data_IF_416838958877
#
_entry.id   IF_416838958877
#
_cell.length_a   1.000
_cell.length_b   1.000
_cell.length_c   1.000
_cell.angle_alpha   90.00
_cell.angle_beta   90.00
_cell.angle_gamma   90.00
#
_symmetry.space_group_name_H-M   'P 1'
#
loop_
_entity.id
_entity.type
_entity.pdbx_description
1 polymer ?
#
# COMPACT_ATOMS: atom_id res chain seq x y z
N UNK A 1 -14.34 18.94 39.29
CA UNK A 1 -14.39 20.31 37.88
C UNK A 1 -13.20 20.57 37.43
N UNK A 2 -13.39 19.88 36.31
CA UNK A 2 -12.77 20.88 35.48
C UNK A 2 -13.40 20.47 33.68
N UNK A 3 -14.25 21.06 32.87
CA UNK A 3 -14.90 20.96 31.87
C UNK A 3 -13.99 21.24 30.84
N UNK A 4 -14.20 20.16 29.71
CA UNK A 4 -13.42 19.69 28.58
C UNK A 4 -14.56 20.51 27.64
N UNK A 5 -14.28 20.88 26.64
CA UNK A 5 -14.70 21.45 25.87
C UNK A 5 -14.61 20.74 24.60
N UNK A 6 -16.20 19.39 23.72
CA UNK A 6 -15.86 19.30 22.77
C UNK A 6 -15.80 20.04 21.73
N UNK A 7 -14.84 19.82 20.77
CA UNK A 7 -14.89 20.99 19.70
C UNK A 7 -15.29 19.80 18.18
N UNK A 8 -16.43 19.90 17.54
CA UNK A 8 -16.92 19.29 16.47
C UNK A 8 -16.29 19.66 15.18
N UNK A 9 -14.99 18.17 14.75
CA UNK A 9 -14.24 18.76 13.46
C UNK A 9 -15.30 18.37 12.55
N UNK A 10 -15.45 19.44 11.45
CA UNK A 10 -16.12 19.33 10.08
C UNK A 10 -15.49 18.55 9.33
N UNK A 11 -15.99 17.08 8.35
CA UNK A 11 -14.92 16.88 7.85
C UNK A 11 -15.12 17.33 6.34
N UNK A 12 -14.57 18.20 5.88
CA UNK A 12 -14.82 18.50 4.46
C UNK A 12 -13.90 17.04 3.69
N UNK A 13 -14.59 16.61 2.50
CA UNK A 13 -14.19 15.74 2.13
C UNK A 13 -13.23 16.29 0.59
N UNK A 14 -12.36 15.78 0.60
CA UNK A 14 -11.66 16.24 -0.69
C UNK A 14 -11.21 15.12 -1.59
N UNK A 15 -11.61 15.58 -2.97
CA UNK A 15 -11.38 14.62 -3.57
C UNK A 15 -9.90 14.30 -3.98
N UNK A 16 -9.54 12.90 -4.36
CA UNK A 16 -8.63 12.20 -4.34
C UNK A 16 -8.14 12.60 -5.34
N UNK A 17 -6.60 13.46 -5.72
CA UNK A 17 -5.93 13.70 -7.28
C UNK A 17 -4.91 12.34 -7.57
N UNK A 18 -4.87 11.46 -8.25
CA UNK A 18 -4.00 10.80 -8.91
C UNK A 18 -2.83 11.63 -9.62
N UNK A 19 -1.74 10.43 -9.80
CA UNK A 19 -0.61 10.93 -9.78
C UNK A 19 -0.38 11.04 -11.50
N UNK A 20 0.19 12.20 -11.69
CA UNK A 20 0.47 12.49 -13.03
C UNK A 20 1.56 11.56 -13.80
N UNK A 21 1.36 10.87 -14.97
CA UNK A 21 2.74 10.82 -15.77
C UNK A 21 2.51 11.41 -17.09
N UNK A 22 4.10 12.01 -17.18
CA UNK A 22 4.18 13.39 -17.91
C UNK A 22 4.12 13.03 -19.34
N UNK A 23 3.84 13.30 -20.34
CA UNK A 23 4.07 13.82 -21.73
C UNK A 23 2.76 14.53 -22.46
N UNK A 24 3.30 15.69 -22.66
CA UNK A 24 3.20 16.59 -24.08
C UNK A 24 1.71 16.82 -24.66
N UNK A 25 1.12 17.59 -24.30
CA UNK A 25 0.46 19.03 -25.11
C UNK A 25 -0.44 20.22 -24.79
N UNK A 26 -0.16 21.42 -24.69
CA UNK A 26 -0.91 22.08 -24.30
C UNK A 26 -2.54 22.91 -25.60
N UNK A 27 -3.00 23.87 -24.83
CA UNK A 27 -3.80 24.07 -24.87
C UNK A 27 -5.57 23.15 -25.44
N UNK A 28 -6.37 23.37 -24.40
CA UNK A 28 -8.05 23.78 -24.12
C UNK A 28 -8.37 24.29 -23.13
N UNK A 29 -7.86 25.55 -22.26
CA UNK A 29 -8.97 25.99 -21.29
C UNK A 29 -8.83 27.25 -21.67
N UNK A 30 -8.72 28.41 -22.82
CA UNK A 30 -9.20 29.47 -23.02
C UNK A 30 -10.79 29.76 -23.32
N UNK A 31 -11.23 28.73 -23.85
CA UNK A 31 -12.78 29.17 -24.93
C UNK A 31 -13.84 29.39 -23.84
N UNK A 32 -14.00 28.95 -22.79
CA UNK A 32 -15.20 29.36 -22.09
C UNK A 32 -15.47 30.16 -21.04
N UNK A 33 -14.28 31.13 -21.26
CA UNK A 33 -14.16 32.74 -20.25
C UNK A 33 -14.71 33.75 -21.42
N UNK A 34 -13.90 33.55 -22.36
CA UNK A 34 -14.09 35.01 -23.71
C UNK A 34 -15.82 34.54 -24.05
N UNK A 35 -16.36 33.42 -23.98
CA UNK A 35 -17.61 33.36 -24.37
C UNK A 35 -18.91 33.68 -23.77
N UNK A 36 -18.33 33.79 -22.48
CA UNK A 36 -18.81 34.88 -20.99
C UNK A 36 -18.53 36.31 -21.45
N UNK A 37 -17.52 36.87 -22.20
CA UNK A 37 -17.13 38.10 -22.06
C UNK A 37 -17.46 38.89 -23.04
N UNK A 38 -17.98 38.24 -24.34
CA UNK A 38 -18.49 38.62 -25.76
C UNK A 38 -19.56 39.72 -25.62
N UNK A 39 -20.80 38.19 -24.69
CA UNK A 39 -22.06 38.34 -24.55
C UNK A 39 -22.15 39.89 -24.23
N UNK A 40 -21.53 40.52 -23.15
CA UNK A 40 -21.86 41.06 -22.32
C UNK A 40 -21.08 42.99 -23.32
N UNK A 41 -20.39 42.65 -24.08
CA UNK A 41 -19.96 43.73 -24.84
C UNK A 41 -21.05 44.40 -26.12
N UNK A 42 -21.51 43.56 -26.87
CA UNK A 42 -22.69 43.97 -27.15
C UNK A 42 -23.94 44.82 -27.18
N UNK A 43 -24.62 45.01 -25.68
CA UNK A 43 -25.65 45.55 -25.84
C UNK A 43 -25.72 46.68 -25.31
N UNK A 44 -24.23 47.72 -25.75
CA UNK A 44 -23.92 48.68 -25.29
C UNK A 44 -23.35 50.01 -26.06
N UNK A 45 -24.24 49.79 -27.62
CA UNK A 45 -23.71 50.27 -28.98
C UNK A 45 -24.88 50.37 -29.88
N UNK A 46 -26.16 50.84 -29.36
CA UNK A 46 -27.10 51.39 -30.38
C UNK A 46 -28.30 52.23 -29.32
N UNK A 47 -27.58 53.56 -29.44
CA UNK A 47 -28.78 54.38 -29.15
C UNK A 47 -27.81 56.11 -29.48
N UNK A 48 -28.21 56.47 -30.45
CA UNK A 48 -27.99 57.82 -31.24
C UNK A 48 -27.61 58.05 -32.70
N UNK A 49 -28.44 58.35 -33.73
CA UNK A 49 -28.37 59.72 -34.49
C UNK A 49 -29.39 59.67 -35.23
N UNK A 50 -30.15 60.91 -35.27
CA UNK A 50 -31.34 61.92 -35.86
C UNK A 50 -30.36 62.65 -36.28
N UNK A 51 -30.58 62.72 -37.83
CA UNK A 51 -31.08 64.04 -38.72
C UNK A 51 -30.70 64.14 -39.85
N UNK A 52 -32.40 64.39 -40.66
CA UNK A 52 -32.75 64.83 -41.49
C UNK A 52 -31.82 65.08 -42.92
N UNK A 53 -32.14 64.52 -43.96
CA UNK A 53 -32.19 65.42 -45.43
C UNK A 53 -33.76 65.19 -45.89
N UNK A 54 -34.03 66.44 -46.62
CA UNK A 54 -35.45 65.77 -48.07
C UNK A 54 -34.60 65.69 -49.22
N UNK A 55 -35.05 65.07 -49.75
CA UNK A 55 -35.23 65.27 -51.11
C UNK A 55 -36.12 64.58 -51.88
N UNK A 56 -36.36 65.03 -52.97
CA UNK A 56 -37.74 64.67 -53.77
C UNK A 56 -38.17 63.62 -54.45
N UNK A 57 -39.42 62.82 -54.85
CA UNK A 57 -40.44 62.55 -55.34
C UNK A 57 -39.96 61.97 -57.14
N UNK A 58 -39.54 60.87 -57.49
CA UNK A 58 -39.90 60.47 -59.07
C UNK A 58 -40.48 58.89 -58.40
N UNK A 59 -42.15 58.49 -58.90
CA UNK A 59 -42.65 57.75 -59.02
C UNK A 59 -41.99 56.03 -59.21
N UNK A 60 -41.23 55.29 -58.64
CA UNK A 60 -40.93 53.87 -58.87
C UNK A 60 -41.89 53.01 -58.91
N UNK A 61 -42.27 52.69 -59.99
CA UNK A 61 -43.26 51.23 -60.08
C UNK A 61 -42.10 50.14 -59.54
N UNK A 62 -43.72 49.88 -58.21
CA UNK A 62 -43.22 48.51 -57.38
C UNK A 62 -43.11 47.67 -58.40
N UNK A 63 -41.55 46.99 -58.82
CA UNK A 63 -41.90 45.93 -58.74
C UNK A 63 -41.81 44.68 -57.79
N UNK A 64 -42.46 44.39 -57.09
CA UNK A 64 -42.55 43.72 -55.98
C UNK A 64 -41.54 42.29 -56.37
N UNK A 65 -40.19 42.08 -55.94
CA UNK A 65 -39.66 41.02 -56.29
C UNK A 65 -40.49 39.85 -55.20
N UNK A 66 -41.24 39.22 -55.71
CA UNK A 66 -41.86 37.75 -55.25
C UNK A 66 -40.70 37.17 -54.51
N UNK A 67 -40.05 37.65 -53.29
CA UNK A 67 -39.24 36.82 -52.25
C UNK A 67 -39.80 35.78 -52.26
N UNK A 68 -39.49 34.33 -52.39
CA UNK A 68 -39.57 33.32 -52.53
C UNK A 68 -40.11 32.79 -50.96
N UNK A 69 -41.15 32.66 -50.48
CA UNK A 69 -41.36 32.51 -49.33
C UNK A 69 -41.08 31.62 -48.18
N UNK A 70 -40.26 31.72 -47.41
CA UNK A 70 -39.58 30.77 -46.46
C UNK A 70 -40.76 29.82 -46.10
N UNK A 71 -40.47 28.38 -46.51
CA UNK A 71 -41.45 27.44 -45.87
C UNK A 71 -40.67 26.02 -45.58
N UNK A 72 -40.96 25.38 -43.83
CA UNK A 72 -39.65 23.99 -44.12
C UNK A 72 -38.19 24.73 -43.30
N UNK A 73 -37.41 23.37 -43.45
CA UNK A 73 -36.10 23.65 -42.87
C UNK A 73 -35.17 24.20 -43.83
N UNK A 74 -34.37 25.17 -42.58
CA UNK A 74 -33.06 26.22 -43.34
C UNK A 74 -32.03 26.64 -42.02
N UNK A 75 -31.11 26.58 -42.82
CA UNK A 75 -30.00 26.30 -42.10
C UNK A 75 -28.89 27.59 -42.19
N UNK A 76 -29.27 28.60 -41.48
CA UNK A 76 -28.29 30.57 -41.27
C UNK A 76 -27.66 30.27 -40.63
N UNK A 77 -26.77 30.93 -40.85
CA UNK A 77 -25.54 31.15 -39.89
C UNK A 77 -24.88 29.79 -39.24
N UNK A 78 -24.89 28.63 -39.90
CA UNK A 78 -24.67 27.35 -38.85
C UNK A 78 -25.61 26.85 -37.83
N UNK A 79 -26.52 27.87 -37.98
CA UNK A 79 -28.19 27.17 -37.08
C UNK A 79 -29.14 26.64 -38.02
N UNK A 80 -29.54 25.66 -37.80
CA UNK A 80 -31.02 25.35 -38.30
C UNK A 80 -32.44 25.92 -37.54
N UNK A 81 -33.63 26.42 -38.53
CA UNK A 81 -34.38 26.78 -38.24
C UNK A 81 -35.33 26.38 -39.05
N UNK A 82 -36.86 26.23 -38.46
CA UNK A 82 -38.23 25.54 -39.31
C UNK A 82 -38.79 26.96 -39.93
N UNK A 83 -39.23 27.08 -40.78
CA UNK A 83 -40.32 28.69 -40.79
C UNK A 83 -41.75 28.01 -41.77
N UNK A 84 -42.77 28.69 -40.98
CA UNK A 84 -44.07 28.43 -41.54
C UNK A 84 -44.49 29.83 -41.80
N UNK A 85 -44.98 29.94 -43.26
CA UNK A 85 -45.02 31.41 -43.54
C UNK A 85 -44.62 32.48 -43.54
N UNK A 86 -43.15 32.54 -43.70
CA UNK A 86 -41.93 32.65 -43.39
C UNK A 86 -41.91 33.31 -42.13
N UNK A 87 -42.19 32.72 -40.82
CA UNK A 87 -42.17 32.88 -39.85
C UNK A 87 -41.31 31.80 -39.12
N UNK A 88 -39.99 32.02 -38.52
CA UNK A 88 -38.91 30.76 -37.45
C UNK A 88 -40.08 30.05 -36.65
N UNK A 89 -40.42 29.10 -36.37
CA UNK A 89 -40.73 28.18 -35.37
C UNK A 89 -40.31 28.85 -34.11
N UNK A 90 -40.60 28.84 -32.46
CA UNK A 90 -40.17 28.97 -31.57
C UNK A 90 -41.19 28.19 -30.28
N UNK A 91 -39.79 28.16 -29.45
CA UNK A 91 -40.45 26.59 -28.70
C UNK A 91 -40.68 25.62 -29.34
N UNK A 92 -41.45 24.90 -28.55
CA UNK A 92 -42.08 23.94 -28.71
C UNK A 92 -42.59 23.43 -30.44
N UNK A 93 -42.25 22.71 -31.00
CA UNK A 93 -42.54 22.14 -32.40
C UNK A 93 -42.77 20.34 -32.28
N UNK A 94 -43.89 20.53 -33.44
CA UNK A 94 -44.19 18.91 -33.83
C UNK A 94 -44.18 18.82 -35.19
N UNK A 95 -42.97 18.22 -35.80
CA UNK A 95 -42.49 18.26 -37.27
C UNK A 95 -42.43 17.18 -38.09
N UNK A 96 -42.85 16.49 -38.17
CA UNK A 96 -43.15 15.14 -38.77
C UNK A 96 -43.22 13.95 -37.73
N UNK A 97 -43.57 14.40 -36.92
CA UNK A 97 -43.70 13.04 -35.97
C UNK A 97 -43.09 13.22 -34.69
N UNK A 98 -41.62 13.95 -34.97
CA UNK A 98 -41.25 14.72 -33.63
C UNK A 98 -40.65 15.69 -33.26
N UNK A 99 -41.01 15.83 -32.02
CA UNK A 99 -40.39 17.02 -31.10
C UNK A 99 -39.26 18.06 -30.86
N UNK A 100 -39.40 19.20 -31.50
CA UNK A 100 -37.80 19.99 -31.39
C UNK A 100 -38.60 21.42 -30.42
N UNK A 101 -37.24 21.66 -30.13
CA UNK A 101 -37.36 23.01 -29.56
C UNK A 101 -36.58 23.97 -30.04
N UNK A 102 -36.99 25.00 -30.34
CA UNK A 102 -36.50 26.69 -30.84
C UNK A 102 -36.10 27.53 -30.08
N UNK A 103 -35.56 28.22 -29.85
CA UNK A 103 -35.15 29.48 -29.04
C UNK A 103 -35.82 30.64 -29.04
N UNK A 104 -35.20 31.25 -28.50
CA UNK A 104 -35.94 32.74 -29.11
C UNK A 104 -35.53 33.35 -30.53
N UNK A 105 -34.25 33.22 -30.71
CA UNK A 105 -34.07 33.97 -32.36
C UNK A 105 -34.94 32.46 -33.35
N UNK A 106 -35.51 31.66 -32.52
CA UNK A 106 -36.05 30.49 -33.62
C UNK A 106 -34.68 29.49 -34.22
N UNK A 107 -33.91 29.32 -33.02
CA UNK A 107 -32.69 28.36 -33.68
C UNK A 107 -32.95 26.72 -32.65
N UNK A 108 -32.82 26.08 -33.57
CA UNK A 108 -33.12 24.68 -33.22
C UNK A 108 -32.39 24.35 -31.99
N UNK A 109 -31.87 23.74 -31.27
CA UNK A 109 -31.82 22.84 -30.08
C UNK A 109 -31.04 21.62 -30.75
N UNK A 110 -29.78 21.10 -30.36
CA UNK A 110 -29.32 19.75 -30.84
C UNK A 110 -28.06 19.80 -29.86
N UNK A 111 -28.06 18.55 -29.59
CA UNK A 111 -26.95 17.60 -28.68
C UNK A 111 -26.84 18.20 -27.74
N UNK A 112 -28.17 18.62 -26.65
CA UNK A 112 -27.70 19.34 -25.51
C UNK A 112 -29.10 18.92 -24.61
N UNK A 113 -29.23 19.27 -23.59
CA UNK A 113 -30.06 18.97 -22.22
C UNK A 113 -31.29 20.66 -22.46
N UNK A 114 -32.15 20.40 -22.37
CA UNK A 114 -32.71 21.72 -22.03
C UNK A 114 -34.01 21.57 -21.01
N UNK A 115 -34.27 22.48 -20.43
CA UNK A 115 -35.37 21.91 -18.92
C UNK A 115 -35.71 20.64 -18.55
N UNK A 116 -34.60 19.51 -18.91
CA UNK A 116 -35.48 18.13 -18.13
C UNK A 116 -35.22 17.31 -19.38
N UNK A 117 -35.41 17.98 -20.57
CA UNK A 117 -35.21 16.93 -22.25
C UNK A 117 -34.06 16.85 -22.55
N UNK A 118 -33.79 16.07 -23.29
CA UNK A 118 -32.35 15.93 -24.47
C UNK A 118 -32.75 15.69 -25.91
N UNK A 119 -32.40 16.57 -26.86
CA UNK A 119 -32.33 16.60 -28.05
C UNK A 119 -30.74 15.94 -28.68
N UNK A 120 -31.10 15.63 -29.70
CA UNK A 120 -30.17 14.40 -30.61
C UNK A 120 -29.25 15.34 -31.30
N UNK A 121 -28.88 14.76 -32.31
CA UNK A 121 -27.65 15.54 -33.05
C UNK A 121 -28.20 16.34 -34.32
N UNK A 122 -30.11 15.42 -34.58
CA UNK A 122 -30.73 16.17 -35.84
C UNK A 122 -31.55 17.13 -34.66
N UNK A 123 -31.46 17.41 -33.57
CA UNK A 123 -32.44 18.50 -32.71
C UNK A 123 -33.75 17.77 -32.50
N UNK A 124 -34.20 16.40 -32.57
CA UNK A 124 -35.18 16.00 -32.29
C UNK A 124 -35.12 15.79 -30.38
N UNK A 125 -36.63 15.85 -29.76
CA UNK A 125 -36.10 15.23 -28.60
C UNK A 125 -36.13 13.74 -28.58
N UNK A 126 -35.81 13.09 -27.90
CA UNK A 126 -35.34 12.10 -27.16
C UNK A 126 -36.46 11.37 -26.28
N UNK A 127 -37.14 10.25 -26.92
CA UNK A 127 -38.12 9.71 -26.00
C UNK A 127 -37.91 8.30 -25.81
N UNK A 128 -38.09 7.76 -24.70
CA UNK A 128 -38.21 6.30 -24.26
C UNK A 128 -36.92 5.83 -25.00
N UNK A 129 -35.36 6.15 -25.14
CA UNK A 129 -34.42 5.57 -25.44
C UNK A 129 -32.92 6.46 -24.34
N UNK A 130 -32.10 6.13 -24.77
CA UNK A 130 -30.91 6.11 -24.47
C UNK A 130 -30.43 7.37 -25.30
N UNK A 131 -29.73 8.27 -24.56
CA UNK A 131 -28.69 8.89 -25.45
C UNK A 131 -27.57 9.20 -24.55
N UNK A 132 -26.36 9.76 -25.39
CA UNK A 132 -25.20 10.24 -24.61
C UNK A 132 -24.78 11.40 -25.06
N UNK A 133 -24.82 12.13 -23.86
CA UNK A 133 -24.30 13.42 -24.39
C UNK A 133 -23.28 13.99 -23.79
N UNK A 134 -22.05 14.53 -24.05
CA UNK A 134 -20.92 14.71 -23.28
C UNK A 134 -20.20 13.53 -22.23
N UNK A 135 -19.98 12.36 -23.09
CA UNK A 135 -19.17 11.51 -22.32
C UNK A 135 -20.47 10.47 -21.18
N UNK A 136 -21.94 11.20 -20.74
CA UNK A 136 -22.68 10.86 -19.76
C UNK A 136 -23.99 9.82 -20.08
N UNK A 137 -24.37 9.13 -20.12
CA UNK A 137 -25.55 8.69 -20.31
C UNK A 137 -26.55 8.81 -19.28
N UNK A 138 -27.79 8.59 -20.33
CA UNK A 138 -28.91 9.36 -19.68
C UNK A 138 -30.21 8.87 -20.19
N UNK A 139 -31.39 8.77 -19.98
CA UNK A 139 -32.43 8.13 -20.30
C UNK A 139 -34.07 8.95 -20.52
N UNK A 140 -34.69 9.35 -21.77
CA UNK A 140 -35.33 9.72 -21.87
C UNK A 140 -37.07 8.76 -21.81
N UNK A 141 -37.59 9.09 -21.11
CA UNK A 141 -38.88 8.21 -20.79
C UNK A 141 -39.95 8.48 -21.77
N UNK A 142 -40.96 7.72 -21.73
CA UNK A 142 -42.34 8.30 -23.74
C UNK A 142 -42.51 9.47 -23.43
N UNK A 143 -42.15 10.13 -22.35
CA UNK A 143 -43.06 11.92 -22.18
C UNK A 143 -41.67 12.81 -23.23
N UNK A 144 -40.89 11.86 -22.79
CA UNK A 144 -39.58 12.94 -23.49
C UNK A 144 -38.53 13.34 -22.17
N UNK A 145 -38.93 13.22 -20.64
CA UNK A 145 -38.25 13.92 -19.80
C UNK A 145 -37.46 12.83 -19.61
N UNK A 146 -36.27 13.13 -19.19
CA UNK A 146 -35.18 12.54 -18.47
C UNK A 146 -35.51 11.85 -17.13
N UNK A 147 -34.90 11.15 -16.89
CA UNK A 147 -35.39 10.49 -15.46
C UNK A 147 -34.34 11.08 -14.84
N UNK A 148 -34.70 11.33 -13.60
CA UNK A 148 -34.07 11.74 -12.60
C UNK A 148 -33.76 11.65 -11.10
N UNK A 149 -32.93 11.32 -9.91
CA UNK A 149 -33.19 10.84 -8.82
C UNK A 149 -33.82 10.08 -8.89
N UNK A 150 -33.63 8.88 -9.07
CA UNK A 150 -34.73 7.50 -9.60
C UNK A 150 -34.34 5.94 -10.11
N UNK A 151 -34.43 5.04 -9.40
CA UNK A 151 -34.24 4.18 -9.80
C UNK A 151 -35.35 3.91 -11.00
N UNK A 152 -34.87 3.56 -12.28
CA UNK A 152 -35.52 2.92 -13.14
C UNK A 152 -34.96 1.65 -13.45
N UNK A 153 -36.10 0.71 -14.15
CA UNK A 153 -36.34 -0.56 -14.98
C UNK A 153 -35.95 -0.51 -16.21
N UNK A 154 -35.02 -0.63 -17.26
CA UNK A 154 -34.93 -0.70 -18.37
C UNK A 154 -34.69 -1.97 -19.05
N UNK A 155 -35.16 -2.57 -19.89
CA UNK A 155 -34.60 -3.54 -20.28
C UNK A 155 -34.70 -5.10 -19.47
N UNK A 156 -35.01 -5.05 -18.67
CA UNK A 156 -35.27 -5.89 -17.50
C UNK A 156 -33.78 -5.78 -16.61
N UNK A 157 -32.99 -5.02 -16.53
CA UNK A 157 -32.01 -4.19 -15.05
C UNK A 157 -32.28 -3.00 -14.92
N UNK A 158 -32.05 -2.84 -13.68
CA UNK A 158 -32.26 -1.53 -13.17
C UNK A 158 -31.33 -0.39 -12.96
N UNK A 159 -31.01 0.53 -13.25
CA UNK A 159 -30.31 1.54 -13.68
C UNK A 159 -30.75 3.06 -12.37
N UNK A 160 -29.88 3.71 -11.81
CA UNK A 160 -29.73 4.44 -10.88
C UNK A 160 -29.86 6.30 -11.72
N UNK A 161 -30.80 7.05 -11.76
CA UNK A 161 -29.91 8.73 -12.61
C UNK A 161 -29.84 9.77 -11.07
N UNK A 162 -29.15 10.00 -11.31
CA UNK A 162 -28.57 10.86 -10.48
C UNK A 162 -29.87 12.52 -10.54
N UNK A 163 -29.82 13.44 -9.41
CA UNK A 163 -30.43 14.35 -10.12
C UNK A 163 -30.39 15.59 -10.76
N UNK A 164 -29.06 15.23 -11.82
CA UNK A 164 -29.06 15.72 -12.97
C UNK A 164 -29.28 14.91 -14.28
N UNK A 165 -30.02 14.04 -13.78
CA UNK A 165 -30.17 13.12 -15.23
C UNK A 165 -29.02 11.82 -15.32
N UNK A 166 -27.63 11.88 -14.76
CA UNK A 166 -26.80 11.10 -15.70
C UNK A 166 -27.15 9.69 -14.88
N UNK A 167 -26.54 8.68 -15.79
CA UNK A 167 -26.52 7.17 -15.02
C UNK A 167 -25.64 6.77 -14.31
N UNK A 168 -25.64 6.76 -13.12
CA UNK A 168 -24.67 6.36 -12.30
C UNK A 168 -24.04 4.75 -12.39
N UNK A 169 -22.79 4.97 -12.89
CA UNK A 169 -21.88 3.62 -12.52
C UNK A 169 -20.91 3.38 -11.77
N UNK A 170 -19.89 1.96 -11.39
CA UNK A 170 -18.84 1.74 -10.53
C UNK A 170 -19.11 2.26 -9.33
N UNK A 171 -20.39 2.41 -8.72
CA UNK A 171 -20.68 2.91 -7.60
C UNK A 171 -21.74 2.34 -6.64
N UNK A 172 -22.07 2.64 -5.51
CA UNK A 172 -23.30 2.38 -4.75
C UNK A 172 -24.14 2.70 -4.61
N UNK A 173 -25.67 3.14 -4.85
CA UNK A 173 -26.45 3.92 -4.00
C UNK A 173 -27.34 3.23 -3.31
N UNK A 174 -28.18 3.36 -2.42
CA UNK A 174 -29.00 2.83 -1.20
C UNK A 174 -28.45 1.62 -0.98
N UNK A 175 -27.39 1.09 -0.74
CA UNK A 175 -26.53 -0.27 -0.61
C UNK A 175 -26.70 -1.62 -1.68
N UNK A 176 -27.16 -0.36 -3.06
CA UNK A 176 -27.41 -1.48 -4.04
C UNK A 176 -26.05 -1.22 -4.98
N UNK A 177 -25.26 -2.18 -5.69
CA UNK A 177 -24.36 -1.87 -6.51
C UNK A 177 -24.65 -1.83 -8.01
N UNK A 178 -23.97 -0.59 -8.27
CA UNK A 178 -24.30 -0.26 -9.86
C UNK A 178 -22.79 -0.78 -10.78
N UNK A 179 -22.85 -1.36 -11.84
CA UNK A 179 -21.69 -2.21 -12.49
C UNK A 179 -20.96 -1.06 -13.42
N UNK A 180 -20.15 -1.50 -14.32
CA UNK A 180 -19.55 -0.91 -14.91
C UNK A 180 -20.50 -0.03 -16.27
N UNK A 181 -21.72 -0.91 -16.39
CA UNK A 181 -22.17 -0.61 -17.55
C UNK A 181 -23.68 0.44 -16.89
N UNK A 182 -23.48 0.48 -15.62
CA UNK A 182 -24.73 1.35 -14.93
C UNK A 182 -25.58 0.35 -14.01
N UNK A 183 -25.90 -0.92 -15.05
CA UNK A 183 -26.89 -1.85 -14.81
C UNK A 183 -26.44 -2.47 -13.21
N UNK A 184 -27.49 -2.10 -12.23
CA UNK A 184 -27.54 -3.02 -11.04
C UNK A 184 -26.93 -4.65 -10.93
N UNK A 185 -26.02 -4.98 -9.92
CA UNK A 185 -25.24 -6.40 -10.11
C UNK A 185 -25.97 -6.80 -9.44
N UNK A 186 -25.67 -8.07 -10.28
CA UNK A 186 -26.16 -9.71 -10.03
C UNK A 186 -25.00 -9.79 -8.70
N UNK A 187 -25.88 -11.41 -7.81
CA UNK A 187 -24.81 -11.65 -6.52
C UNK A 187 -23.58 -12.37 -7.06
N UNK A 188 -22.36 -11.81 -6.61
CA UNK A 188 -21.33 -12.09 -6.85
C UNK A 188 -20.01 -10.94 -6.05
N UNK A 189 -18.81 -11.50 -6.87
CA UNK A 189 -18.01 -10.30 -6.64
C UNK A 189 -17.77 -8.76 -7.55
N UNK A 190 -17.63 -7.88 -7.13
CA UNK A 190 -17.55 -6.64 -7.86
C UNK A 190 -16.23 -5.80 -7.28
N UNK A 191 -15.17 -5.27 -8.39
CA UNK A 191 -13.85 -4.85 -8.51
C UNK A 191 -14.29 -3.03 -9.11
N UNK A 192 -13.73 -2.48 -7.80
CA UNK A 192 -13.74 -1.10 -8.74
C UNK A 192 -12.60 -0.41 -8.00
N UNK A 193 -11.66 0.34 -8.93
CA UNK A 193 -10.59 0.82 -8.79
C UNK A 193 -10.10 0.17 -7.62
N UNK A 194 -9.62 -0.75 -8.18
CA UNK A 194 -9.15 -2.29 -6.95
C UNK A 194 -9.19 -2.39 -5.08
N UNK A 195 -10.86 -2.24 -5.28
CA UNK A 195 -11.39 -2.69 -4.44
C UNK A 195 -13.12 -3.16 -4.36
N UNK A 196 -12.58 -4.40 -3.44
CA UNK A 196 -13.99 -5.63 -3.76
C UNK A 196 -14.95 -5.25 -2.81
N UNK A 197 -15.96 -5.86 -3.73
CA UNK A 197 -17.40 -5.37 -2.86
C UNK A 197 -18.25 -7.10 -3.10
N UNK A 198 -19.05 -7.25 -2.52
CA UNK A 198 -19.71 -8.31 -2.44
C UNK A 198 -21.05 -8.11 -2.74
N UNK A 199 -22.01 -8.14 -4.18
CA UNK A 199 -23.08 -8.26 -4.01
C UNK A 199 -23.53 -9.66 -3.52
N UNK A 200 -25.05 -9.71 -2.53
CA UNK A 200 -25.49 -10.66 -2.13
C UNK A 200 -26.70 -10.84 -3.27
N UNK A 201 -27.73 -11.73 -2.50
CA UNK A 201 -28.61 -13.03 -3.67
C UNK A 201 -29.86 -11.54 -3.97
N UNK A 202 -30.12 -10.68 -2.83
CA UNK A 202 -31.09 -9.38 -2.46
C UNK A 202 -30.61 -8.45 -3.71
N UNK A 203 -29.07 -8.17 -4.34
CA UNK A 203 -28.76 -7.14 -4.81
C UNK A 203 -28.06 -5.96 -4.24
N UNK A 204 -28.23 -5.98 -2.75
CA UNK A 204 -27.18 -5.48 -1.94
C UNK A 204 -26.20 -5.77 -1.46
N UNK A 205 -24.95 -4.84 -1.42
CA UNK A 205 -24.09 -4.86 -0.89
C UNK A 205 -23.73 -5.58 0.10
N UNK A 206 -22.71 -6.22 1.03
CA UNK A 206 -22.42 -6.68 1.88
C UNK A 206 -21.56 -5.53 2.81
N UNK A 207 -22.17 -4.99 3.59
CA UNK A 207 -22.11 -4.21 5.15
C UNK A 207 -21.60 -4.40 5.90
N UNK A 208 -20.51 -3.77 6.26
CA UNK A 208 -20.15 -4.09 8.11
C UNK A 208 -20.75 -5.19 9.01
N UNK A 209 -20.44 -6.28 7.63
CA UNK A 209 -20.37 -7.54 8.88
C UNK A 209 -19.62 -8.69 8.14
N UNK A 210 -19.57 -10.05 8.77
CA UNK A 210 -18.97 -11.26 7.98
C UNK A 210 -19.84 -11.67 7.21
N UNK A 211 -18.69 -12.76 5.97
CA UNK A 211 -19.72 -13.40 5.03
C UNK A 211 -18.56 -14.38 4.97
N UNK A 212 -19.35 -16.18 4.81
CA UNK A 212 -18.65 -17.09 4.23
C UNK A 212 -19.05 -16.86 2.75
N UNK A 213 -18.11 -16.90 1.98
CA UNK A 213 -18.01 -17.40 0.40
C UNK A 213 -17.34 -18.52 0.19
N UNK A 214 -17.98 -19.20 -0.08
CA UNK A 214 -17.60 -20.80 -0.91
C UNK A 214 -16.51 -21.05 0.11
N UNK A 215 -16.89 -21.09 1.63
CA UNK A 215 -16.44 -21.84 2.79
C UNK A 215 -15.18 -20.69 3.37
N UNK A 216 -14.94 -19.72 2.61
CA UNK A 216 -14.03 -18.76 3.29
C UNK A 216 -14.56 -17.58 3.90
N UNK A 217 -14.15 -16.58 5.10
CA UNK A 217 -14.55 -15.88 5.78
C UNK A 217 -13.42 -15.00 4.93
N UNK A 218 -14.64 -13.15 5.15
CA UNK A 218 -14.65 -12.15 4.46
C UNK A 218 -15.24 -11.42 5.94
N UNK A 219 -14.62 -10.07 5.93
CA UNK A 219 -15.58 -8.82 6.17
C UNK A 219 -15.36 -7.75 5.82
N UNK A 220 -16.52 -6.91 5.58
CA UNK A 220 -16.76 -5.83 4.72
C UNK A 220 -16.61 -4.66 5.53
N UNK A 221 -16.14 -3.14 5.35
CA UNK A 221 -16.96 -2.32 6.18
C UNK A 221 -17.90 -2.04 5.91
N UNK A 222 -18.61 -0.73 6.56
CA UNK A 222 -19.60 0.28 6.31
C UNK A 222 -20.00 0.74 4.86
N UNK A 223 -18.97 0.81 4.66
CA UNK A 223 -19.17 1.46 2.69
C UNK A 223 -19.12 0.09 1.83
N UNK A 224 -19.05 -1.12 2.40
CA UNK A 224 -19.14 -2.34 1.50
C UNK A 224 -17.72 -2.74 1.45
N UNK A 225 -16.66 -2.17 1.50
CA UNK A 225 -15.29 -2.04 0.77
C UNK A 225 -14.76 -3.58 1.87
N UNK A 226 -14.73 -4.67 0.98
CA UNK A 226 -14.18 -5.93 1.50
C UNK A 226 -12.71 -5.46 2.60
N UNK A 227 -12.37 -6.00 3.45
CA UNK A 227 -10.83 -5.77 4.28
C UNK A 227 -9.99 -6.61 3.75
N UNK A 228 -8.93 -6.25 3.41
CA UNK A 228 -7.89 -6.94 2.75
C UNK A 228 -5.96 -6.36 3.36
N UNK A 229 -5.00 -7.31 3.57
CA UNK A 229 -3.71 -6.64 3.98
C UNK A 229 -3.92 -5.97 5.15
N UNK A 230 -4.64 -6.44 6.30
CA UNK A 230 -5.05 -5.97 7.00
C UNK A 230 -5.24 -6.39 7.93
N UNK A 231 -5.40 -5.70 9.73
CA UNK A 231 -5.90 -6.28 11.17
C UNK A 231 -7.45 -5.09 11.27
N UNK A 232 -8.24 -6.34 11.87
CA UNK A 232 -9.12 -5.26 12.23
C UNK A 232 -10.24 -6.16 13.28
N UNK A 233 -10.56 -5.88 14.62
CA UNK A 233 -10.94 -6.45 15.40
C UNK A 233 -10.28 -7.45 15.80
N UNK A 234 -9.40 -8.06 16.12
CA UNK A 234 -7.85 -8.88 16.74
C UNK A 234 -8.20 -9.94 15.52
N UNK A 235 -8.42 -9.46 14.38
CA UNK A 235 -8.36 -10.81 13.24
C UNK A 235 -7.59 -10.06 12.44
N UNK A 236 -7.00 -11.26 11.14
CA UNK A 236 -5.85 -10.84 10.34
C UNK A 236 -6.80 -11.32 8.93
N UNK A 237 -6.08 -10.27 8.17
CA UNK A 237 -6.56 -10.23 6.81
C UNK A 237 -5.50 -10.34 5.31
N UNK A 238 -5.86 -11.34 4.91
CA UNK A 238 -4.86 -11.64 3.62
C UNK A 238 -4.95 -10.55 2.52
N UNK A 239 -4.15 -10.54 2.04
CA UNK A 239 -4.19 -9.82 0.62
C UNK A 239 -5.17 -10.31 -0.50
N UNK A 240 -6.04 -10.86 -0.29
CA UNK A 240 -7.29 -11.72 -1.15
C UNK A 240 -8.55 -11.14 -0.09
N UNK A 241 -8.11 -10.63 0.91
CA UNK A 241 -8.92 -10.65 1.56
C UNK A 241 -9.73 -11.50 2.68
N UNK A 242 -9.63 -12.43 2.35
CA UNK A 242 -9.68 -14.09 3.38
C UNK A 242 -8.90 -13.54 4.20
N UNK A 243 -9.39 -14.36 5.40
CA UNK A 243 -9.45 -14.29 6.79
C UNK A 243 -8.43 -15.59 6.87
N UNK A 244 -7.09 -14.83 7.53
CA UNK A 244 -5.89 -15.63 7.89
C UNK A 244 -6.02 -16.52 8.91
N UNK A 245 -5.80 -18.07 8.48
CA UNK A 245 -5.96 -19.20 9.66
C UNK A 245 -4.68 -19.82 9.61
N UNK A 246 -4.21 -20.16 10.64
CA UNK A 246 -2.93 -20.84 10.95
C UNK A 246 -1.87 -20.54 9.85
N UNK A 247 -1.53 -18.93 9.88
CA UNK A 247 -1.05 -18.43 8.13
C UNK A 247 -0.41 -17.18 8.56
N UNK A 248 0.86 -16.94 8.41
CA UNK A 248 1.27 -15.40 8.43
C UNK A 248 1.01 -14.40 7.18
N UNK A 249 1.13 -13.54 7.54
CA UNK A 249 0.60 -12.33 6.23
C UNK A 249 1.38 -11.23 7.08
N UNK A 250 2.08 -10.34 6.17
CA UNK A 250 3.00 -9.33 5.65
C UNK A 250 2.13 -8.39 5.66
N UNK A 251 1.88 -7.61 6.73
CA UNK A 251 1.64 -6.18 6.65
C UNK A 251 2.27 -4.78 6.41
N UNK A 252 2.39 -4.80 5.47
CA UNK A 252 3.84 -3.13 5.19
C UNK A 252 5.03 -4.34 5.30
N UNK A 253 5.80 -3.83 6.54
CA UNK A 253 7.39 -4.08 6.91
C UNK A 253 7.31 -5.44 7.65
N UNK A 254 5.91 -5.46 8.06
CA UNK A 254 5.53 -6.32 9.30
C UNK A 254 4.90 -7.43 9.48
N UNK A 255 5.50 -8.82 9.93
CA UNK A 255 4.98 -9.89 10.06
C UNK A 255 3.55 -9.92 11.04
N UNK A 256 2.80 -10.73 10.56
CA UNK A 256 1.74 -11.30 11.53
C UNK A 256 1.59 -12.55 11.25
N UNK A 257 0.91 -13.10 12.28
CA UNK A 257 0.88 -14.60 12.25
C UNK A 257 -0.64 -14.62 13.05
N UNK A 258 -1.78 -15.27 11.93
CA UNK A 258 -2.96 -15.56 12.60
C UNK A 258 -3.05 -17.19 13.20
N UNK A 259 -3.85 -17.15 14.47
CA UNK A 259 -3.96 -18.49 15.06
C UNK A 259 -5.45 -19.50 14.14
N UNK A 260 -5.52 -20.94 14.22
CA UNK A 260 -6.79 -21.42 13.78
C UNK A 260 -8.14 -20.26 14.04
N UNK A 261 -8.31 -19.67 14.98
CA UNK A 261 -9.27 -19.19 14.76
C UNK A 261 -9.44 -17.73 14.26
N UNK A 262 -8.38 -17.07 13.22
CA UNK A 262 -8.29 -15.83 12.74
C UNK A 262 -7.99 -14.70 13.28
N UNK A 263 -7.57 -15.11 14.71
CA UNK A 263 -7.25 -14.30 15.23
C UNK A 263 -5.54 -13.86 15.10
N UNK A 264 -4.77 -12.73 15.35
CA UNK A 264 -3.52 -12.77 15.04
C UNK A 264 -3.24 -12.73 16.71
N UNK A 265 -1.61 -13.52 16.50
CA UNK A 265 -1.39 -13.46 17.78
C UNK A 265 -0.28 -12.05 18.45
N UNK A 266 -0.88 -11.94 19.15
CA UNK A 266 0.02 -10.38 20.51
C UNK A 266 0.32 -10.71 21.97
N UNK A 267 0.84 -10.15 22.27
CA UNK A 267 2.09 -10.12 23.99
C UNK A 267 2.17 -11.55 24.25
N UNK A 268 2.60 -12.09 23.25
CA UNK A 268 3.07 -13.56 23.69
C UNK A 268 4.36 -13.78 22.77
N UNK A 269 4.77 -14.78 23.53
CA UNK A 269 5.43 -16.01 22.81
C UNK A 269 4.66 -16.95 22.24
N UNK A 270 4.86 -17.43 20.71
CA UNK A 270 4.52 -18.56 19.93
C UNK A 270 5.02 -19.37 19.46
N UNK A 271 5.39 -20.78 19.82
CA UNK A 271 5.34 -21.89 18.84
C UNK A 271 4.85 -22.26 17.53
N UNK A 272 5.68 -22.02 16.78
CA UNK A 272 4.94 -22.12 15.36
C UNK A 272 6.24 -23.02 14.38
N UNK A 273 5.28 -23.94 13.70
CA UNK A 273 6.25 -24.95 13.48
C UNK A 273 7.88 -25.36 13.38
N UNK A 274 7.33 -25.53 14.63
CA UNK A 274 8.57 -26.34 16.04
C UNK A 274 9.92 -24.72 16.29
N UNK A 275 9.68 -23.37 15.62
CA UNK A 275 10.10 -22.42 16.21
C UNK A 275 9.36 -21.61 16.64
N UNK A 276 10.38 -20.34 17.94
CA UNK A 276 9.69 -19.58 18.90
C UNK A 276 9.42 -18.59 18.57
N UNK A 277 8.11 -17.63 18.08
CA UNK A 277 8.38 -16.32 17.80
C UNK A 277 7.69 -15.65 18.91
N UNK A 278 8.23 -14.44 19.63
CA UNK A 278 7.59 -13.16 19.82
C UNK A 278 6.87 -12.23 19.30
N UNK A 279 5.77 -11.95 19.88
CA UNK A 279 4.61 -10.64 19.01
C UNK A 279 4.67 -9.60 20.09
N UNK A 280 4.50 -8.29 19.09
CA UNK A 280 3.93 -6.99 20.17
C UNK A 280 2.59 -7.12 20.81
N UNK A 281 2.30 -6.23 21.20
CA UNK A 281 0.73 -5.72 21.54
C UNK A 281 0.10 -5.51 20.70
N UNK A 282 0.41 -4.88 19.77
CA UNK A 282 -0.04 -4.39 18.49
C UNK A 282 0.44 -5.97 17.01
N UNK A 283 0.54 -6.83 17.82
CA UNK A 283 0.83 -8.24 17.01
C UNK A 283 1.62 -8.51 16.28
N UNK A 284 2.35 -7.27 15.99
CA UNK A 284 3.57 -7.22 15.21
C UNK A 284 4.86 -8.17 15.38
N UNK A 285 5.25 -9.08 14.84
CA UNK A 285 6.41 -10.16 15.19
C UNK A 285 7.78 -9.80 15.33
N UNK A 286 8.37 -9.48 16.48
CA UNK A 286 9.86 -8.84 16.21
C UNK A 286 10.40 -9.52 15.67
N UNK A 287 11.56 -9.62 15.16
CA UNK A 287 12.99 -9.72 14.71
C UNK A 287 14.20 -8.89 15.02
N UNK A 288 15.10 -9.28 14.11
CA UNK A 288 16.51 -8.62 14.91
C UNK A 288 16.87 -8.47 15.94
N UNK A 289 16.35 -8.29 17.27
CA UNK A 289 16.39 -7.88 18.48
C UNK A 289 16.03 -8.75 19.50
N UNK A 290 17.11 -8.25 20.59
CA UNK A 290 16.93 -8.80 21.61
C UNK A 290 15.09 -8.85 22.58
N UNK A 291 15.04 -9.96 23.12
CA UNK A 291 13.79 -9.82 23.90
C UNK A 291 14.20 -10.83 25.17
N UNK A 292 14.57 -10.54 26.27
CA UNK A 292 15.41 -10.39 27.87
C UNK A 292 16.57 -11.27 27.08
N UNK A 293 16.44 -12.32 27.98
CA UNK A 293 17.46 -13.46 27.42
C UNK A 293 17.54 -13.76 26.47
N UNK A 294 16.87 -13.71 25.00
CA UNK A 294 16.93 -14.65 23.73
C UNK A 294 16.95 -13.23 23.16
N UNK A 295 17.53 -14.09 21.60
CA UNK A 295 17.46 -13.26 20.51
C UNK A 295 16.32 -13.44 19.23
N UNK A 296 15.76 -12.77 18.43
CA UNK A 296 14.73 -12.94 18.01
C UNK A 296 16.08 -12.75 16.43
N UNK A 297 16.21 -13.62 15.57
CA UNK A 297 16.72 -13.75 13.96
C UNK A 297 16.47 -12.78 13.32
N UNK A 298 16.76 -12.21 12.35
CA UNK A 298 16.18 -11.95 11.31
C UNK A 298 14.90 -12.65 10.54
N UNK A 299 14.81 -13.49 10.73
CA UNK A 299 13.39 -13.90 10.36
C UNK A 299 12.61 -14.32 11.32
N UNK A 300 12.76 -13.57 12.46
CA UNK A 300 12.02 -13.64 13.63
C UNK A 300 11.59 -14.68 14.53
N UNK A 301 12.58 -15.75 14.02
CA UNK A 301 12.93 -17.59 15.11
C UNK A 301 13.68 -16.66 15.67
N UNK A 302 13.54 -17.40 16.72
CA UNK A 302 14.39 -17.82 18.16
C UNK A 302 15.74 -18.20 17.75
N UNK A 303 17.00 -17.70 18.35
CA UNK A 303 18.15 -18.03 17.81
C UNK A 303 18.37 -19.44 19.25
N UNK A 304 18.82 -20.36 18.79
CA UNK A 304 18.74 -21.46 19.43
C UNK A 304 20.58 -22.64 18.88
N UNK A 305 21.35 -22.43 19.86
CA UNK A 305 22.14 -23.70 19.25
C UNK A 305 23.05 -23.11 18.77
N UNK A 306 23.30 -21.51 18.72
CA UNK A 306 24.43 -20.76 17.50
C UNK A 306 24.43 -19.58 18.29
N UNK A 307 25.96 -19.36 17.20
CA UNK A 307 26.60 -18.28 17.97
C UNK A 307 25.82 -17.05 17.03
N UNK A 308 25.29 -15.76 17.85
CA UNK A 308 25.28 -14.72 17.13
C UNK A 308 26.37 -13.30 17.57
N UNK A 309 26.60 -12.85 16.01
CA UNK A 309 27.35 -11.56 16.67
C UNK A 309 25.99 -9.97 16.72
N UNK A 310 25.78 -9.31 17.73
CA UNK A 310 25.17 -8.55 17.89
C UNK A 310 26.11 -7.13 17.53
N UNK A 311 25.48 -6.47 16.58
CA UNK A 311 26.39 -5.17 16.04
C UNK A 311 26.57 -3.58 17.25
N UNK A 312 25.03 -3.91 17.81
CA UNK A 312 25.49 -2.86 18.82
C UNK A 312 26.47 -3.22 20.05
N UNK A 313 26.57 -4.41 20.59
CA UNK A 313 27.31 -4.67 21.22
C UNK A 313 28.69 -4.79 21.19
N UNK A 314 28.86 -5.24 19.54
CA UNK A 314 30.39 -5.35 19.11
C UNK A 314 30.65 -6.89 19.51
N UNK A 315 30.14 -7.36 20.34
CA UNK A 315 30.25 -8.71 20.57
C UNK A 315 29.38 -10.10 20.09
N UNK A 316 29.89 -11.19 20.30
CA UNK A 316 29.09 -12.65 20.03
C UNK A 316 28.69 -12.96 21.34
N UNK A 317 27.80 -14.01 21.16
CA UNK A 317 26.85 -14.47 22.15
C UNK A 317 26.53 -15.60 21.87
N UNK A 318 26.48 -16.55 22.46
CA UNK A 318 25.57 -18.12 22.10
C UNK A 318 24.63 -18.57 22.76
N UNK A 319 23.46 -18.46 21.97
CA UNK A 319 22.52 -19.03 22.52
C UNK A 319 21.79 -20.86 22.73
N UNK A 320 21.83 -21.10 23.84
CA UNK A 320 21.76 -22.36 24.04
C UNK A 320 20.39 -23.19 23.31
N UNK A 321 20.75 -24.38 24.23
CA UNK A 321 19.41 -25.01 23.45
C UNK A 321 18.15 -24.91 23.61
N UNK A 322 17.98 -23.78 25.06
CA UNK A 322 16.65 -23.32 25.27
C UNK A 322 16.26 -21.65 25.06
N UNK A 323 17.11 -21.41 24.12
CA UNK A 323 16.69 -20.30 23.73
C UNK A 323 17.47 -18.98 24.61
N UNK A 324 17.99 -19.07 25.59
CA UNK A 324 18.91 -18.24 26.39
C UNK A 324 20.48 -18.16 25.87
N UNK A 325 20.91 -16.61 26.32
CA UNK A 325 21.99 -16.75 25.93
C UNK A 325 23.42 -17.33 26.81
N UNK A 326 24.50 -18.23 26.93
CA UNK A 326 25.48 -18.38 27.49
C UNK A 326 25.88 -17.23 28.65
N UNK A 327 26.16 -17.23 30.01
CA UNK A 327 26.19 -16.42 31.17
C UNK A 327 27.29 -16.88 32.00
N UNK A 328 28.27 -16.40 32.08
CA UNK A 328 29.31 -16.97 33.12
C UNK A 328 30.04 -18.19 32.55
N UNK A 329 29.79 -19.26 31.70
CA UNK A 329 30.08 -20.23 31.67
C UNK A 329 31.14 -20.39 29.92
N UNK A 330 31.46 -21.93 29.66
CA UNK A 330 32.30 -22.24 28.72
C UNK A 330 31.35 -22.87 27.81
N UNK A 331 31.59 -22.45 26.54
CA UNK A 331 31.13 -22.75 25.00
C UNK A 331 32.35 -23.46 24.29
N UNK A 332 32.96 -24.75 24.64
CA UNK A 332 33.85 -25.65 24.11
C UNK A 332 35.33 -24.50 24.55
N UNK A 333 35.78 -23.77 23.48
CA UNK A 333 37.08 -23.19 23.74
C UNK A 333 36.60 -21.70 24.14
N UNK A 334 35.63 -21.30 24.44
CA UNK A 334 35.00 -19.90 24.77
C UNK A 334 34.66 -19.56 25.93
N UNK A 335 34.28 -18.33 26.55
CA UNK A 335 33.79 -18.31 27.76
C UNK A 335 33.20 -16.82 27.49
N UNK A 336 31.63 -17.21 27.92
CA UNK A 336 31.07 -16.06 27.59
C UNK A 336 30.83 -15.25 29.41
N UNK A 337 31.05 -13.98 29.26
CA UNK A 337 30.95 -13.46 30.69
C UNK A 337 29.80 -12.81 30.95
N UNK A 338 29.93 -12.27 32.41
CA UNK A 338 28.63 -12.27 32.85
C UNK A 338 27.90 -10.71 31.27
N UNK A 339 26.44 -11.34 31.25
CA UNK A 339 25.42 -10.53 29.93
C UNK A 339 25.63 -11.15 28.94
N UNK A 340 26.52 -12.31 29.02
CA UNK A 340 26.60 -13.48 28.22
C UNK A 340 27.70 -12.62 27.00
N UNK A 341 28.43 -11.71 27.22
CA UNK A 341 29.36 -11.40 26.61
C UNK A 341 30.98 -12.27 25.92
N UNK A 342 30.92 -12.45 24.65
CA UNK A 342 32.21 -13.75 24.49
C UNK A 342 33.44 -12.56 25.29
N UNK A 343 34.23 -13.69 25.80
CA UNK A 343 35.79 -12.85 26.61
C UNK A 343 36.56 -13.03 25.26
N UNK A 344 37.42 -12.28 25.18
CA UNK A 344 38.59 -11.75 23.83
C UNK A 344 39.50 -10.82 24.45
N UNK A 345 41.15 -11.26 24.17
CA UNK A 345 42.47 -10.76 24.34
C UNK A 345 42.40 -10.43 26.59
N UNK A 346 41.86 -11.19 26.80
CA UNK A 346 41.74 -11.03 28.31
C UNK A 346 42.01 -11.79 28.97
N UNK A 347 42.49 -12.07 30.62
CA UNK A 347 42.43 -13.30 31.53
C UNK A 347 41.19 -13.19 32.09
N UNK A 348 40.89 -14.62 31.71
CA UNK A 348 39.46 -15.08 32.74
C UNK A 348 39.71 -15.97 34.10
N UNK A 349 39.52 -15.79 35.73
CA UNK A 349 39.64 -16.39 36.49
C UNK A 349 38.75 -17.45 36.57
N UNK A 350 38.31 -18.13 36.55
CA UNK A 350 37.29 -19.67 36.68
C UNK A 350 37.48 -20.25 38.12
N UNK A 351 36.37 -19.82 39.14
CA UNK A 351 36.21 -20.65 40.33
C UNK A 351 35.69 -21.92 40.03
N UNK A 352 34.86 -21.76 39.42
CA UNK A 352 34.09 -23.07 38.85
C UNK A 352 34.95 -24.03 38.67
N UNK A 353 35.98 -24.21 37.58
CA UNK A 353 36.77 -24.88 36.98
C UNK A 353 38.08 -25.00 37.92
N UNK A 354 38.04 -23.81 38.86
CA UNK A 354 39.21 -23.56 39.62
C UNK A 354 41.24 -23.40 38.70
N UNK A 355 40.76 -22.30 37.90
CA UNK A 355 41.85 -22.61 36.86
C UNK A 355 41.86 -20.85 36.15
N UNK A 356 42.82 -20.55 35.90
CA UNK A 356 43.38 -19.13 35.12
C UNK A 356 43.29 -19.38 33.73
N UNK A 357 42.63 -18.71 32.42
CA UNK A 357 42.69 -19.04 31.45
C UNK A 357 42.92 -17.79 30.42
N UNK A 358 43.37 -17.46 29.36
CA UNK A 358 43.70 -16.15 28.67
C UNK A 358 43.12 -16.48 27.63
N UNK A 359 41.77 -15.62 27.06
CA UNK A 359 41.44 -15.33 25.71
C UNK A 359 42.16 -15.36 24.90
N UNK A 360 42.21 -15.23 23.21
CA UNK A 360 43.20 -14.79 22.44
C UNK A 360 42.24 -13.90 21.53
N UNK A 361 42.66 -13.08 20.47
CA UNK A 361 41.44 -12.11 19.50
C UNK A 361 40.66 -12.47 19.32
N UNK A 362 40.60 -13.91 18.81
CA UNK A 362 39.13 -15.02 18.51
C UNK A 362 38.48 -15.22 19.33
N UNK A 363 38.94 -15.03 20.91
CA UNK A 363 38.07 -15.29 22.24
C UNK A 363 38.05 -16.96 22.77
N UNK A 364 39.10 -17.40 21.99
CA UNK A 364 39.64 -19.18 22.43
C UNK A 364 40.57 -18.89 23.37
N UNK A 365 40.53 -20.13 24.26
CA UNK A 365 41.52 -20.28 25.13
C UNK A 365 42.68 -20.39 24.55
N UNK A 366 43.98 -20.04 24.89
CA UNK A 366 45.20 -20.11 24.42
C UNK A 366 45.70 -21.80 25.12
N UNK A 367 46.64 -22.31 24.26
CA UNK A 367 47.15 -23.88 25.07
C UNK A 367 49.27 -23.48 25.04
N UNK A 368 49.89 -24.18 25.27
CA UNK A 368 51.05 -23.70 24.75
C UNK A 368 51.70 -22.90 25.62
N UNK A 369 52.81 -22.49 24.96
CA UNK A 369 53.47 -21.11 25.01
C UNK A 369 53.00 -19.89 24.43
N UNK A 370 52.49 -18.77 25.13
CA UNK A 370 51.73 -17.59 24.76
C UNK A 370 52.36 -16.51 25.26
N UNK A 371 53.04 -15.64 24.85
CA UNK A 371 53.42 -14.52 24.98
C UNK A 371 52.47 -13.29 25.18
N UNK A 372 52.12 -12.75 25.97
CA UNK A 372 51.13 -12.45 26.74
C UNK A 372 51.71 -10.90 27.24
N UNK A 373 51.91 -9.40 26.98
CA UNK A 373 52.21 -8.31 27.76
C UNK A 373 53.86 -8.60 27.86
N UNK A 374 54.48 -9.03 26.79
CA UNK A 374 55.71 -9.09 26.59
C UNK A 374 56.48 -10.07 27.41
N UNK A 375 55.92 -11.03 28.14
CA UNK A 375 56.08 -12.14 29.08
C UNK A 375 55.92 -13.20 28.46
N UNK A 376 56.13 -14.79 28.44
CA UNK A 376 56.06 -16.07 28.22
C UNK A 376 54.87 -16.81 29.10
N UNK A 377 54.21 -17.50 28.96
CA UNK A 377 53.07 -17.55 29.69
C UNK A 377 52.91 -19.41 29.26
N UNK A 378 52.75 -20.23 30.48
CA UNK A 378 52.49 -21.73 30.03
C UNK A 378 50.85 -22.24 30.59
N UNK A 379 50.61 -22.33 29.24
CA UNK A 379 49.30 -22.97 29.82
C UNK A 379 49.36 -24.73 29.49
N UNK A 380 47.65 -25.18 29.94
CA UNK A 380 47.98 -26.45 29.85
C UNK A 380 46.75 -26.80 28.34
N UNK A 381 46.71 -28.24 28.04
CA UNK A 381 45.99 -28.84 26.67
C UNK A 381 44.03 -28.39 26.91
N UNK A 382 44.21 -28.14 28.29
CA UNK A 382 42.98 -28.07 28.62
C UNK A 382 42.88 -26.23 28.59
N UNK A 383 43.53 -25.32 28.70
CA UNK A 383 43.80 -23.81 28.75
C UNK A 383 43.87 -23.59 29.86
N UNK A 384 44.13 -23.88 30.57
CA UNK A 384 45.10 -23.94 31.83
C UNK A 384 45.86 -23.45 32.06
N UNK A 385 46.48 -22.23 32.54
CA UNK A 385 47.28 -21.08 32.97
C UNK A 385 48.56 -21.78 34.18
N UNK A 386 49.42 -22.23 33.65
CA UNK A 386 50.25 -23.08 34.72
C UNK A 386 51.59 -22.00 35.14
N UNK A 387 52.18 -21.09 34.93
CA UNK A 387 53.09 -20.28 34.91
C UNK A 387 53.87 -19.44 34.09
N UNK A 388 54.05 -17.91 34.54
CA UNK A 388 54.68 -17.52 33.92
C UNK A 388 56.52 -18.09 33.31
N UNK A 389 57.08 -18.27 33.24
CA UNK A 389 58.09 -19.20 32.17
C UNK A 389 59.40 -18.27 31.10
N UNK A 390 60.38 -18.40 31.07
CA UNK A 390 61.64 -17.81 30.72
C UNK A 390 61.72 -18.77 29.82
N UNK A 391 61.84 -18.03 28.29
CA UNK A 391 62.38 -18.70 27.04
C UNK A 391 63.92 -18.81 26.85
N UNK A 392 64.50 -17.70 27.94
CA UNK A 392 66.12 -18.03 27.57
C UNK A 392 66.74 -18.81 27.62
N UNK A 393 67.68 -19.01 25.87
CA UNK A 393 68.13 -20.12 25.75
C UNK A 393 67.78 -21.70 25.76
N UNK A 394 66.37 -21.46 24.56
CA UNK A 394 65.85 -22.44 24.54
C UNK A 394 65.22 -23.27 25.39
N UNK A 395 65.07 -23.49 26.60
CA UNK A 395 64.39 -24.05 27.44
C UNK A 395 63.63 -23.00 28.51
N UNK A 396 62.28 -23.57 28.61
CA UNK A 396 61.25 -23.41 29.04
C UNK A 396 61.65 -23.18 30.73
N UNK A 397 61.49 -22.92 31.81
CA UNK A 397 62.02 -22.90 33.02
C UNK A 397 60.29 -23.08 33.71
N UNK A 398 59.64 -23.38 34.07
CA UNK A 398 58.87 -23.36 35.12
C UNK A 398 59.19 -23.04 36.36
N UNK A 399 57.95 -22.75 37.17
CA UNK A 399 57.74 -22.16 38.68
C UNK A 399 58.41 -23.43 39.27
N UNK A 400 58.91 -24.94 39.26
CA UNK A 400 59.12 -25.86 39.61
C UNK A 400 60.21 -26.10 39.30
N UNK A 401 61.40 -26.25 40.16
CA UNK A 401 62.41 -26.34 40.30
C UNK A 401 63.42 -27.41 39.20
N UNK A 402 62.45 -28.53 38.73
CA UNK A 402 62.86 -30.25 38.38
C UNK A 402 61.81 -30.38 37.24
N UNK A 403 61.27 -29.53 36.92
CA UNK A 403 60.30 -29.47 35.26
C UNK A 403 61.23 -29.00 34.27
N UNK A 404 61.28 -29.68 33.42
CA UNK A 404 61.82 -29.16 32.11
C UNK A 404 60.69 -28.94 30.74
N UNK A 405 60.57 -28.39 30.20
CA UNK A 405 59.61 -28.70 29.07
C UNK A 405 60.50 -28.58 27.86
N UNK A 406 60.06 -29.30 26.93
CA UNK A 406 61.11 -29.41 25.83
C UNK A 406 59.77 -29.19 24.84
N UNK A 407 60.84 -28.59 23.69
CA UNK A 407 59.73 -27.66 22.65
C UNK A 407 59.78 -29.21 21.72
N UNK A 408 57.98 -29.90 21.08
CA UNK A 408 58.23 -30.81 20.28
C UNK A 408 58.45 -30.38 18.74
N UNK A 409 59.34 -29.26 18.58
CA UNK A 409 59.81 -29.35 17.09
C UNK A 409 60.51 -29.71 16.27
N UNK A 410 61.36 -30.87 17.04
CA UNK A 410 62.37 -31.84 16.58
C UNK A 410 61.55 -33.00 15.79
N UNK A 411 61.33 -33.39 15.09
CA UNK A 411 60.97 -34.67 14.59
C UNK A 411 61.87 -35.32 13.02
N UNK A 412 61.46 -36.96 12.95
CA UNK A 412 61.88 -37.33 11.72
C UNK A 412 64.01 -37.62 11.47
N UNK A 413 64.37 -36.69 10.79
CA UNK A 413 65.91 -36.87 10.84
C UNK A 413 66.08 -36.39 11.48
N UNK A 414 65.83 -35.63 12.29
CA UNK A 414 66.34 -34.33 12.92
C UNK A 414 66.14 -34.59 14.30
N UNK A 415 66.80 -34.86 15.25
CA UNK A 415 66.96 -35.48 16.76
C UNK A 415 66.74 -34.37 17.41
N UNK A 416 67.03 -33.16 17.43
CA UNK A 416 66.62 -32.32 18.24
C UNK A 416 68.35 -32.05 19.55
N UNK A 417 67.56 -31.35 20.35
CA UNK A 417 69.02 -31.87 21.73
C UNK A 417 69.09 -33.20 21.98
N UNK A 418 70.29 -33.62 22.46
CA UNK A 418 70.24 -34.88 22.71
C UNK A 418 70.73 -34.13 24.68
N UNK A 419 70.57 -34.91 25.63
CA UNK A 419 70.35 -34.47 27.16
C UNK A 419 69.90 -36.38 27.88
N UNK A 420 71.33 -36.82 28.06
CA UNK A 420 71.47 -38.04 29.02
C UNK A 420 71.52 -39.07 28.14
N UNK A 421 71.97 -39.19 26.89
CA UNK A 421 71.92 -40.32 25.46
C UNK A 421 70.39 -40.39 25.17
N UNK A 422 69.25 -39.76 25.50
CA UNK A 422 67.58 -40.09 24.93
C UNK A 422 68.16 -38.65 23.80
N UNK A 423 67.43 -38.64 22.43
CA UNK A 423 66.88 -37.43 22.02
C UNK A 423 65.75 -37.40 22.07
N UNK A 424 65.95 -35.70 21.93
CA UNK A 424 64.37 -34.95 22.53
C UNK A 424 63.12 -35.24 21.53
N UNK A 425 63.09 -36.22 20.51
CA UNK A 425 62.49 -36.65 19.80
C UNK A 425 61.84 -37.68 19.92
N UNK A 426 62.81 -38.50 20.52
CA UNK A 426 61.85 -39.85 21.49
C UNK A 426 61.18 -39.77 22.64
N UNK A 427 61.19 -38.48 23.21
CA UNK A 427 60.68 -38.03 24.31
C UNK A 427 59.34 -37.66 24.27
N UNK A 428 58.92 -37.20 22.98
CA UNK A 428 57.80 -36.39 21.98
C UNK A 428 56.81 -37.58 21.45
N UNK A 429 57.47 -39.12 21.50
CA UNK A 429 56.61 -40.17 20.65
C UNK A 429 55.68 -41.30 22.63
N UNK A 430 56.15 -40.55 23.49
CA UNK A 430 55.07 -41.18 24.78
C UNK A 430 54.05 -40.10 25.50
#
# INVERSE_FOLDING_TARGET
MKKILLTSALILSIAGLAPASVSGEENTTQSTSAVKEAIAKEEKKESSVEENSKSETLPKVDVQEDKPQKEGWYQENHHWRFYQDDKPALNWKQIQGKWYYFDQNGDRLQSTIYKGYAFDQDGAMVENSWTKLENQWYYAAPSGRLTQNAWKKINGAWYYFDQTGIMLSNTSIDGYFLGQSGAMASQGWQEVNHVWYYVLPSGKISQDKWEKIKGTWYYFDKEGRMLSETTFKGYLFKKSGALAENNWVKIKDTWFYASGSGRYVQDKWQKIQGSWYSFTHDGGMLADKWQGSYYLKTSGAMAEKEWIFDKTYKSWFYLKANGQYANQEWIGAYYLKSGGYMAKNEWIDDSQEKGRYYLDENGRYVTGIHKISGKDHLFQKDGKWISEVSTEGGFVKGQYSNTIFLDPGHGGRDSGAFYYNVAEKDLNMQ
#
